data_IF_157324869040
#
_entry.id   IF_157324869040
#
_cell.length_a   1.000
_cell.length_b   1.000
_cell.length_c   1.000
_cell.angle_alpha   90.00
_cell.angle_beta   90.00
_cell.angle_gamma   90.00
#
_symmetry.space_group_name_H-M   'P 1'
#
loop_
_entity.id
_entity.type
_entity.pdbx_description
1 polymer ?
#
# COMPACT_ATOMS: atom_id res chain seq x y z
N UNK A 1 85.49 39.54 16.22
CA UNK A 1 84.32 39.62 15.51
C UNK A 1 83.07 38.24 16.38
N UNK A 2 82.51 38.76 16.52
CA UNK A 2 81.19 38.81 16.11
C UNK A 2 80.39 37.66 15.49
N UNK A 3 79.15 37.67 16.85
CA UNK A 3 78.06 37.19 16.44
C UNK A 3 77.06 35.61 15.72
N UNK A 4 76.34 34.69 16.62
CA UNK A 4 75.02 34.54 16.07
C UNK A 4 74.55 33.49 16.27
N UNK A 5 73.71 32.72 17.17
CA UNK A 5 72.58 32.38 16.68
C UNK A 5 72.22 31.33 16.10
N UNK A 6 72.18 30.59 17.08
CA UNK A 6 71.07 29.19 16.60
C UNK A 6 70.01 28.75 18.09
N UNK A 7 69.17 29.15 18.47
CA UNK A 7 67.85 28.57 19.14
C UNK A 7 67.21 27.73 18.45
N UNK A 8 66.58 27.07 19.42
CA UNK A 8 65.22 25.50 19.15
C UNK A 8 65.74 24.34 19.23
N UNK A 9 65.34 23.69 20.03
CA UNK A 9 64.95 22.33 20.04
C UNK A 9 65.03 21.63 21.33
N UNK A 10 64.90 22.21 22.58
CA UNK A 10 64.59 20.99 23.70
C UNK A 10 63.32 21.16 24.10
N UNK A 11 62.47 20.23 23.52
CA UNK A 11 61.17 19.83 23.64
C UNK A 11 61.10 19.16 25.21
N UNK A 12 60.80 20.15 26.09
CA UNK A 12 60.18 19.91 27.49
C UNK A 12 58.61 19.28 27.80
N UNK A 13 59.02 17.70 27.44
CA UNK A 13 57.80 16.68 27.48
C UNK A 13 57.76 16.56 28.74
N UNK A 14 57.76 17.33 29.98
CA UNK A 14 57.20 17.15 31.25
C UNK A 14 55.88 17.33 30.72
N UNK A 15 55.02 16.42 30.68
CA UNK A 15 53.93 15.91 31.25
C UNK A 15 53.64 16.28 32.45
N UNK A 16 53.22 17.60 32.70
CA UNK A 16 52.56 17.77 33.57
C UNK A 16 51.23 16.71 33.70
N UNK A 17 50.61 15.75 34.84
CA UNK A 17 50.14 15.32 35.46
C UNK A 17 49.56 16.63 36.16
N UNK A 18 48.52 17.00 35.08
CA UNK A 18 47.10 17.91 35.84
C UNK A 18 46.34 16.86 36.93
N UNK A 19 46.86 16.45 37.48
CA UNK A 19 46.00 16.30 38.79
C UNK A 19 44.83 16.96 39.30
N UNK A 20 44.05 17.15 38.04
CA UNK A 20 42.77 18.15 38.69
C UNK A 20 42.01 17.49 40.01
N UNK A 21 42.28 17.58 40.84
CA UNK A 21 42.19 17.69 42.53
C UNK A 21 41.02 18.47 42.49
N UNK A 22 39.55 18.10 41.83
CA UNK A 22 38.51 18.92 42.32
C UNK A 22 38.70 18.28 43.52
N UNK A 23 39.19 19.26 44.72
CA UNK A 23 39.03 19.57 46.04
C UNK A 23 37.51 19.83 46.56
N UNK A 24 36.78 19.89 45.42
CA UNK A 24 34.91 20.45 46.00
C UNK A 24 35.03 18.94 46.24
N UNK A 25 35.11 18.83 47.70
CA UNK A 25 35.51 17.41 48.22
C UNK A 25 33.75 16.85 48.23
N UNK A 26 34.54 15.58 47.94
CA UNK A 26 33.31 14.06 48.59
C UNK A 26 31.93 15.45 48.73
N UNK A 27 30.75 15.53 48.18
CA UNK A 27 29.77 16.41 48.22
C UNK A 27 29.37 14.86 49.22
N UNK A 28 29.35 14.73 50.54
CA UNK A 28 28.55 13.73 51.38
C UNK A 28 27.44 13.54 50.77
N UNK A 29 27.28 11.59 50.65
CA UNK A 29 26.20 11.41 49.82
C UNK A 29 24.76 11.94 50.56
N UNK A 30 25.10 12.42 51.67
CA UNK A 30 23.70 13.63 52.82
C UNK A 30 23.82 14.59 52.21
N UNK A 31 24.43 15.42 50.98
CA UNK A 31 23.96 16.14 50.27
C UNK A 31 22.77 15.79 49.26
N UNK A 32 22.45 14.85 49.03
CA UNK A 32 21.63 14.26 47.78
C UNK A 32 20.59 13.96 47.85
N UNK A 33 20.17 14.36 49.42
CA UNK A 33 18.37 14.58 50.06
C UNK A 33 18.39 15.59 49.78
N UNK A 34 16.75 16.04 48.50
CA UNK A 34 16.55 17.36 49.07
C UNK A 34 14.99 16.29 49.50
N UNK A 35 14.32 18.26 49.89
CA UNK A 35 13.60 17.78 50.87
C UNK A 35 12.54 19.29 50.47
N UNK A 36 11.32 18.80 49.85
CA UNK A 36 10.48 19.31 49.48
C UNK A 36 9.55 20.28 50.66
N UNK A 37 9.66 21.12 50.67
CA UNK A 37 9.09 22.29 51.96
C UNK A 37 7.25 21.77 51.17
N UNK A 38 6.12 21.70 52.32
CA UNK A 38 4.76 21.46 52.48
C UNK A 38 4.00 22.21 52.91
N UNK A 39 3.74 22.83 53.04
CA UNK A 39 2.45 23.50 54.65
C UNK A 39 1.16 22.91 54.22
N UNK A 40 0.44 22.14 55.35
CA UNK A 40 -0.88 22.02 54.75
C UNK A 40 -1.66 23.06 54.68
N UNK A 41 -3.01 23.16 54.20
CA UNK A 41 -4.08 24.26 53.98
C UNK A 41 -5.12 24.55 55.26
N UNK A 42 -5.47 23.15 56.09
CA UNK A 42 -5.88 22.54 57.08
C UNK A 42 -5.53 23.33 58.27
N UNK A 43 -4.44 24.09 58.57
CA UNK A 43 -3.76 24.48 59.73
C UNK A 43 -4.80 25.52 60.76
N UNK A 44 -5.37 25.52 61.50
CA UNK A 44 -6.04 26.31 62.14
C UNK A 44 -5.93 28.11 62.51
N UNK A 45 -6.35 29.15 61.58
CA UNK A 45 -5.85 30.29 61.99
C UNK A 45 -5.25 30.51 61.14
N UNK A 46 -4.04 29.70 60.02
CA UNK A 46 -3.44 29.93 59.40
C UNK A 46 -3.98 30.47 57.96
N UNK A 47 -3.72 31.89 57.70
CA UNK A 47 -4.28 32.48 56.41
C UNK A 47 -3.61 32.24 55.62
N UNK A 48 -3.68 32.52 54.11
CA UNK A 48 -2.81 32.31 53.10
C UNK A 48 -1.69 33.13 52.69
N UNK A 49 -1.61 33.79 53.56
CA UNK A 49 -0.56 34.80 53.87
C UNK A 49 0.70 34.00 54.13
N UNK A 50 0.10 34.18 55.66
CA UNK A 50 0.95 33.05 56.72
C UNK A 50 1.62 31.41 56.15
N UNK A 51 0.56 30.79 55.46
CA UNK A 51 0.85 29.98 55.21
C UNK A 51 2.23 30.24 53.94
N UNK A 52 1.80 30.84 53.39
CA UNK A 52 3.07 30.92 52.37
C UNK A 52 4.44 31.90 52.75
N UNK A 53 4.36 32.52 54.00
CA UNK A 53 5.38 33.18 55.06
C UNK A 53 6.56 31.73 55.61
N UNK A 54 4.97 30.31 55.97
CA UNK A 54 5.51 29.34 56.84
C UNK A 54 6.55 28.52 55.90
N UNK A 55 6.00 28.23 54.51
CA UNK A 55 6.86 27.62 53.54
C UNK A 55 7.75 28.04 53.29
N UNK A 56 7.62 29.56 52.91
CA UNK A 56 9.41 30.16 52.59
C UNK A 56 9.97 30.26 53.82
N UNK A 57 10.24 29.81 55.11
CA UNK A 57 10.48 29.74 56.10
C UNK A 57 11.05 28.07 56.31
N UNK A 58 10.17 27.43 55.42
CA UNK A 58 10.89 26.34 55.48
C UNK A 58 11.53 25.79 54.63
N UNK A 59 11.82 26.45 53.66
CA UNK A 59 12.93 26.74 52.40
C UNK A 59 14.05 27.03 52.36
N UNK A 60 14.18 27.98 53.59
CA UNK A 60 15.10 29.07 53.82
C UNK A 60 15.93 28.00 55.10
N UNK A 61 15.39 27.31 55.81
CA UNK A 61 15.90 26.12 57.12
C UNK A 61 16.62 25.30 55.89
N UNK A 62 15.61 24.71 55.09
CA UNK A 62 16.04 23.52 54.49
C UNK A 62 17.35 23.88 53.30
N UNK A 63 17.33 25.03 52.58
CA UNK A 63 18.72 25.54 51.58
C UNK A 63 19.74 25.88 52.43
N UNK A 64 19.30 26.28 53.75
CA UNK A 64 20.63 26.42 54.83
C UNK A 64 21.65 25.30 54.82
N UNK A 65 21.47 24.51 55.16
CA UNK A 65 21.87 22.48 54.92
C UNK A 65 21.51 22.03 53.73
N UNK A 66 21.92 22.75 53.04
CA UNK A 66 22.00 22.56 51.32
C UNK A 66 21.06 21.28 51.06
N UNK A 67 19.43 21.15 51.22
CA UNK A 67 18.26 20.12 50.96
C UNK A 67 17.37 20.88 50.34
N UNK A 68 17.40 22.45 50.24
CA UNK A 68 16.97 22.81 49.75
C UNK A 68 16.61 22.83 47.98
N UNK A 69 15.53 22.21 47.35
CA UNK A 69 15.40 22.39 45.59
C UNK A 69 13.99 21.76 45.80
N UNK A 70 13.84 21.34 44.71
CA UNK A 70 12.92 20.78 43.93
C UNK A 70 13.38 20.01 43.23
N UNK A 71 13.85 18.39 43.65
CA UNK A 71 13.92 17.33 43.07
C UNK A 71 12.78 16.77 41.79
N UNK A 72 13.56 15.74 41.03
CA UNK A 72 11.98 15.08 39.88
C UNK A 72 11.27 14.19 40.82
N UNK A 73 12.46 13.64 42.09
CA UNK A 73 12.06 12.77 42.43
C UNK A 73 11.49 13.18 44.38
N UNK A 74 10.14 14.04 44.57
CA UNK A 74 9.63 14.45 45.23
C UNK A 74 9.09 14.10 46.75
N UNK A 75 10.10 12.56 47.01
CA UNK A 75 9.32 11.67 48.06
C UNK A 75 9.67 12.32 49.46
N UNK A 76 10.52 12.86 49.62
CA UNK A 76 11.38 13.29 50.72
C UNK A 76 10.65 14.82 51.33
N UNK A 77 9.63 14.99 51.88
CA UNK A 77 8.93 16.23 52.60
C UNK A 77 9.37 16.71 53.69
N UNK A 78 9.64 18.05 54.16
CA UNK A 78 9.52 18.62 55.40
C UNK A 78 8.04 19.47 55.52
N UNK A 79 7.31 19.42 56.46
CA UNK A 79 6.46 20.01 57.10
C UNK A 79 6.22 20.36 57.78
N UNK A 80 4.79 21.37 58.05
CA UNK A 80 4.84 22.20 59.02
C UNK A 80 3.57 21.95 59.83
N UNK A 81 3.09 21.98 61.36
CA UNK A 81 1.89 22.06 61.86
C UNK A 81 1.82 23.39 62.97
N UNK A 82 1.01 23.97 63.46
CA UNK A 82 1.10 25.39 64.09
C UNK A 82 -0.09 25.02 64.89
N UNK A 83 0.12 24.90 66.91
CA UNK A 83 -1.15 24.63 67.59
C UNK A 83 -0.88 25.95 68.29
N UNK A 84 -2.36 27.02 68.30
CA UNK A 84 -2.26 27.92 69.66
C UNK A 84 -2.60 27.00 70.60
N UNK A 85 -1.29 27.84 71.73
CA UNK A 85 -1.51 27.17 72.99
C UNK A 85 -1.90 28.10 73.51
N UNK A 86 -1.73 29.38 73.90
CA UNK A 86 -2.72 30.56 74.24
C UNK A 86 -3.13 31.68 73.22
N UNK A 87 -4.55 32.08 73.99
CA UNK A 87 -4.71 33.42 72.95
C UNK A 87 -5.11 34.32 74.35
N UNK A 88 -4.20 35.32 74.70
CA UNK A 88 -4.80 36.14 75.58
C UNK A 88 -5.13 37.46 74.87
N UNK A 89 -5.49 38.19 75.74
CA UNK A 89 -5.88 39.86 75.24
C UNK A 89 -4.66 40.73 76.68
N UNK A 90 -4.21 41.21 76.06
CA UNK A 90 -3.51 42.18 76.95
C UNK A 90 -3.97 43.52 77.88
N UNK A 91 -3.52 43.77 78.85
CA UNK A 91 -4.44 44.94 79.43
C UNK A 91 -3.94 46.18 79.15
N UNK A 92 -3.65 46.59 77.64
CA UNK A 92 -3.27 47.59 77.54
C UNK A 92 -3.92 48.56 76.77
N UNK A 93 -3.65 49.92 76.25
CA UNK A 93 -4.70 50.46 75.31
C UNK A 93 -3.25 51.14 74.47
N UNK A 94 -4.19 50.66 72.99
CA UNK A 94 -5.19 49.77 72.66
C UNK A 94 -5.24 48.17 73.36
N UNK A 95 -6.21 47.78 73.18
CA UNK A 95 -6.00 46.32 73.53
C UNK A 95 -5.13 45.68 72.30
N UNK A 96 -3.98 44.64 73.17
CA UNK A 96 -3.91 43.59 72.03
C UNK A 96 -3.88 42.07 72.11
N UNK A 97 -3.73 41.54 71.29
CA UNK A 97 -3.82 40.16 71.39
C UNK A 97 -2.65 39.33 71.01
N UNK A 98 -2.27 38.35 72.36
CA UNK A 98 -1.04 37.56 72.45
C UNK A 98 -1.34 36.54 71.92
N UNK A 99 -0.76 36.09 71.06
CA UNK A 99 -0.49 34.76 71.31
C UNK A 99 0.72 33.79 71.06
N UNK A 100 0.39 32.65 71.91
CA UNK A 100 1.89 31.64 71.95
C UNK A 100 0.92 30.41 70.91
N UNK A 101 1.95 30.66 69.85
CA UNK A 101 2.19 29.34 69.00
C UNK A 101 3.12 28.30 69.18
N UNK A 102 2.66 27.05 69.31
CA UNK A 102 3.85 25.63 69.22
C UNK A 102 3.80 25.28 67.63
N UNK A 103 4.89 25.25 67.27
CA UNK A 103 5.39 25.37 65.60
C UNK A 103 6.03 23.92 65.92
N UNK A 104 5.27 23.01 64.70
CA UNK A 104 5.95 22.07 64.75
C UNK A 104 6.59 21.48 63.57
N UNK A 105 7.26 21.21 63.17
CA UNK A 105 8.06 20.35 62.10
C UNK A 105 8.49 19.41 61.96
N UNK A 106 8.37 18.49 60.56
CA UNK A 106 8.34 17.10 60.60
C UNK A 106 9.04 17.26 59.49
N UNK A 107 9.47 15.63 59.27
CA UNK A 107 10.19 15.13 58.00
C UNK A 107 9.82 14.04 57.88
N UNK A 108 9.13 14.04 56.75
CA UNK A 108 8.63 12.53 56.43
C UNK A 108 8.79 11.61 54.80
N UNK A 109 8.27 10.72 54.31
CA UNK A 109 8.20 10.00 53.24
C UNK A 109 6.90 10.81 52.90
N UNK A 110 6.49 11.50 51.87
CA UNK A 110 4.96 11.71 51.48
C UNK A 110 4.08 10.92 50.70
N UNK A 111 4.89 9.96 50.24
CA UNK A 111 4.03 8.32 49.83
C UNK A 111 3.98 7.60 50.72
N UNK A 112 4.52 7.06 51.57
CA UNK A 112 4.50 5.73 52.76
C UNK A 112 3.78 6.46 53.93
N UNK A 113 3.84 7.72 53.79
CA UNK A 113 3.70 8.77 55.38
C UNK A 113 4.19 8.20 56.56
N UNK A 114 5.74 7.57 56.15
CA UNK A 114 6.31 7.33 57.64
C UNK A 114 7.27 8.46 57.85
N UNK A 115 7.28 8.97 59.33
CA UNK A 115 8.06 9.93 60.10
C UNK A 115 9.43 9.61 60.47
N UNK A 116 10.34 10.85 59.82
CA UNK A 116 11.32 10.37 60.06
C UNK A 116 12.05 11.17 61.29
N UNK A 117 11.84 12.50 61.30
CA UNK A 117 12.37 13.29 62.07
C UNK A 117 11.35 14.24 62.68
N UNK A 118 11.18 14.84 64.17
CA UNK A 118 10.25 16.11 64.27
C UNK A 118 11.11 17.22 65.36
N UNK A 119 10.81 18.69 65.18
CA UNK A 119 11.43 19.17 66.13
C UNK A 119 9.72 20.21 66.52
N UNK A 120 9.84 20.97 67.99
CA UNK A 120 8.71 21.68 67.57
C UNK A 120 9.27 23.33 68.16
N UNK A 121 9.09 24.16 68.57
CA UNK A 121 9.50 25.99 68.55
C UNK A 121 8.17 26.45 69.13
N UNK A 122 8.54 27.05 70.31
CA UNK A 122 6.99 27.98 70.61
C UNK A 122 7.74 29.45 70.31
N UNK A 123 6.79 29.81 69.73
CA UNK A 123 6.87 31.70 69.28
C UNK A 123 5.74 32.43 69.80
N UNK A 124 5.93 32.98 70.22
CA UNK A 124 5.20 34.53 70.62
C UNK A 124 4.72 35.54 69.39
N UNK A 125 3.86 35.91 69.72
CA UNK A 125 3.15 37.68 68.83
C UNK A 125 2.57 37.71 69.62
N UNK A 126 2.80 39.16 69.37
CA UNK A 126 1.12 40.43 70.02
C UNK A 126 0.99 41.55 68.86
N UNK A 127 -0.29 41.32 68.66
CA UNK A 127 -0.76 42.52 67.56
C UNK A 127 -2.01 43.09 68.05
N UNK A 128 -2.12 43.94 67.31
CA UNK A 128 -4.02 45.06 67.32
C UNK A 128 -5.15 44.03 67.26
N UNK A 129 -4.58 42.91 66.10
CA UNK A 129 -5.76 42.25 65.68
C UNK A 129 -5.16 40.28 65.90
N UNK A 130 -6.22 39.83 66.05
CA UNK A 130 -5.75 37.62 66.39
C UNK A 130 -4.87 37.62 64.71
N UNK A 131 -5.04 37.96 63.54
CA UNK A 131 -4.16 37.84 62.76
C UNK A 131 -2.62 38.65 62.77
N UNK A 132 -2.51 39.83 63.38
CA UNK A 132 -1.08 40.39 63.01
C UNK A 132 -0.76 39.70 64.17
N UNK A 133 -1.00 39.36 65.52
CA UNK A 133 -0.69 38.30 66.92
C UNK A 133 0.26 37.54 66.00
N UNK A 134 -0.66 36.77 65.17
CA UNK A 134 -0.52 35.13 64.80
C UNK A 134 0.96 35.82 63.87
N UNK A 135 0.80 36.47 62.73
CA UNK A 135 1.76 36.50 62.10
C UNK A 135 3.09 37.08 62.46
N UNK A 136 3.12 37.94 63.83
CA UNK A 136 4.19 38.46 64.36
C UNK A 136 4.96 37.41 65.10
N UNK A 137 4.17 36.30 65.42
CA UNK A 137 4.61 34.96 66.27
C UNK A 137 5.70 34.18 65.40
N UNK A 138 4.57 34.02 63.92
CA UNK A 138 5.51 33.46 62.64
C UNK A 138 6.50 33.95 62.18
N UNK A 139 6.87 35.48 63.11
CA UNK A 139 7.96 35.83 61.92
C UNK A 139 9.47 35.78 63.16
N UNK A 140 9.07 35.28 64.49
CA UNK A 140 10.15 34.83 64.75
C UNK A 140 10.72 33.27 65.03
N UNK A 141 10.11 32.46 63.79
CA UNK A 141 10.92 31.78 63.42
C UNK A 141 11.93 31.72 62.64
N UNK A 142 12.73 31.93 63.81
CA UNK A 142 14.47 32.40 63.08
C UNK A 142 15.12 30.98 62.60
N UNK A 143 14.89 31.11 60.92
CA UNK A 143 15.50 29.75 60.00
C UNK A 143 17.30 29.59 60.27
N UNK A 144 17.90 30.35 61.18
CA UNK A 144 18.82 30.26 61.80
C UNK A 144 19.05 29.30 62.68
N UNK A 145 18.04 28.98 63.15
CA UNK A 145 18.05 28.54 64.60
C UNK A 145 18.69 26.86 64.60
N UNK A 146 20.35 26.86 65.37
CA UNK A 146 20.70 25.23 65.41
C UNK A 146 19.96 24.58 65.62
N UNK A 147 18.99 24.01 65.89
CA UNK A 147 17.63 23.13 66.26
C UNK A 147 17.58 22.37 65.01
N UNK A 148 17.27 23.66 64.03
CA UNK A 148 16.92 22.56 62.44
C UNK A 148 18.03 22.38 61.97
N UNK A 149 19.53 22.57 62.27
CA UNK A 149 20.58 22.03 61.35
C UNK A 149 20.60 20.30 62.07
N UNK A 150 20.67 20.51 63.60
CA UNK A 150 19.89 19.09 64.40
C UNK A 150 19.02 18.03 63.61
N UNK A 151 18.42 18.40 63.66
CA UNK A 151 16.57 18.02 63.38
C UNK A 151 16.79 17.65 61.50
N UNK A 152 17.21 18.27 61.28
CA UNK A 152 17.36 18.11 58.94
C UNK A 152 18.32 16.70 59.59
N UNK A 153 19.53 17.04 59.84
CA UNK A 153 20.64 15.76 59.87
C UNK A 153 20.30 14.69 60.80
N UNK A 154 19.44 14.42 62.05
CA UNK A 154 18.49 13.29 62.04
C UNK A 154 17.93 13.08 61.28
N UNK A 155 16.76 13.47 60.63
CA UNK A 155 16.06 13.26 59.62
C UNK A 155 16.17 12.78 58.42
N UNK A 156 17.83 13.05 57.44
CA UNK A 156 18.59 12.25 56.82
C UNK A 156 18.95 11.06 57.82
N UNK A 157 19.69 10.96 58.44
CA UNK A 157 20.24 9.95 59.19
C UNK A 157 19.41 8.74 59.17
N UNK A 158 18.14 8.88 59.48
CA UNK A 158 16.85 8.39 59.95
C UNK A 158 16.04 8.01 58.22
N UNK A 159 16.35 8.58 57.25
CA UNK A 159 15.85 7.78 55.77
C UNK A 159 17.31 6.95 55.51
N UNK A 160 18.02 7.30 55.66
CA UNK A 160 19.21 6.24 54.94
C UNK A 160 19.47 5.10 55.97
N UNK A 161 19.14 4.83 56.87
CA UNK A 161 18.69 3.98 58.03
C UNK A 161 17.79 3.04 57.85
N UNK A 162 16.27 3.31 57.65
CA UNK A 162 15.14 3.14 56.64
C UNK A 162 15.12 2.31 55.60
N UNK A 163 15.82 3.07 54.78
CA UNK A 163 16.13 1.95 53.99
C UNK A 163 17.55 1.05 53.45
N UNK A 164 18.07 1.07 54.45
CA UNK A 164 19.35 0.14 54.21
C UNK A 164 18.57 -0.93 55.45
N UNK A 165 17.89 -0.79 56.53
CA UNK A 165 17.19 -2.07 57.15
C UNK A 165 16.62 -2.41 56.24
N UNK A 166 15.67 -1.88 55.51
CA UNK A 166 14.49 -2.67 54.62
C UNK A 166 14.98 -3.12 53.35
N UNK A 167 15.94 -2.86 52.76
CA UNK A 167 16.85 -3.02 51.77
C UNK A 167 15.95 -4.30 51.44
N UNK A 168 17.08 -5.80 52.01
CA UNK A 168 16.12 -7.10 51.62
C UNK A 168 14.80 -7.56 51.58
N UNK A 169 13.92 -6.80 52.33
CA UNK A 169 12.42 -6.95 52.19
C UNK A 169 12.16 -5.73 50.47
N UNK A 170 12.79 -4.83 50.22
CA UNK A 170 12.60 -3.88 49.64
C UNK A 170 12.59 -5.15 48.31
N UNK A 171 14.03 -5.56 48.09
CA UNK A 171 14.35 -6.19 46.59
C UNK A 171 13.79 -7.46 46.41
N UNK A 172 13.24 -8.51 47.76
CA UNK A 172 12.22 -9.79 47.88
C UNK A 172 11.69 -9.13 47.38
N UNK A 173 10.44 -8.35 47.79
CA UNK A 173 9.36 -8.03 47.14
C UNK A 173 9.54 -7.53 45.85
N UNK A 174 10.44 -7.04 45.24
CA UNK A 174 10.68 -6.53 43.54
C UNK A 174 10.88 -8.03 42.87
N UNK A 175 11.92 -9.37 43.41
CA UNK A 175 12.08 -10.31 42.91
C UNK A 175 10.53 -11.25 42.99
N UNK A 176 9.59 -10.74 44.01
CA UNK A 176 8.58 -11.95 43.98
C UNK A 176 7.64 -11.04 42.90
N UNK A 177 7.54 -10.22 42.52
CA UNK A 177 6.83 -9.51 41.71
C UNK A 177 7.71 -9.82 40.01
N UNK A 178 8.62 -10.03 39.92
CA UNK A 178 9.36 -9.99 38.91
C UNK A 178 8.87 -11.88 38.32
N UNK A 179 9.08 -12.62 39.66
CA UNK A 179 8.68 -14.17 39.21
C UNK A 179 7.36 -14.36 39.04
N UNK A 180 6.36 -13.30 39.45
CA UNK A 180 4.76 -13.07 39.05
C UNK A 180 4.48 -12.89 37.71
N UNK A 181 5.68 -12.36 36.55
CA UNK A 181 5.85 -11.69 35.58
C UNK A 181 4.97 -10.23 35.31
N UNK A 182 5.25 -9.66 36.78
CA UNK A 182 5.01 -8.51 36.86
C UNK A 182 6.07 -7.21 36.96
N UNK A 183 6.78 -7.07 35.72
CA UNK A 183 7.74 -7.07 35.99
C UNK A 183 7.84 -4.92 36.22
N UNK A 184 6.98 -4.62 35.66
CA UNK A 184 6.44 -2.99 35.54
C UNK A 184 6.71 -2.38 37.03
N UNK A 185 6.09 -3.58 37.70
CA UNK A 185 5.58 -2.95 39.48
C UNK A 185 7.08 -3.59 40.06
N UNK A 186 7.57 -4.76 39.41
CA UNK A 186 9.11 -4.98 40.13
C UNK A 186 10.00 -3.70 40.25
N UNK A 187 9.78 -3.14 38.57
CA UNK A 187 10.87 -2.32 38.22
C UNK A 187 10.53 -0.97 39.01
N UNK A 188 9.35 -0.68 39.22
CA UNK A 188 8.67 0.38 40.09
C UNK A 188 9.07 0.62 41.55
N UNK A 189 9.08 -0.91 42.20
CA UNK A 189 9.62 -1.27 43.82
C UNK A 189 11.21 -0.56 43.62
N UNK A 190 11.85 -1.20 42.73
CA UNK A 190 13.38 -0.94 42.53
C UNK A 190 13.58 0.28 42.89
N UNK A 191 12.97 1.39 41.74
CA UNK A 191 13.39 2.63 41.25
C UNK A 191 12.87 3.69 42.56
N UNK A 192 11.95 3.01 43.44
CA UNK A 192 11.83 3.62 44.63
C UNK A 192 12.99 3.89 45.98
N UNK A 193 14.43 3.26 45.72
CA UNK A 193 15.28 3.05 46.32
C UNK A 193 15.85 4.58 46.08
N UNK A 194 16.11 5.63 46.93
CA UNK A 194 17.30 6.76 46.91
C UNK A 194 18.50 6.37 46.81
N UNK A 195 18.85 7.53 45.93
CA UNK A 195 20.13 7.37 45.64
C UNK A 195 21.29 7.33 46.59
N UNK A 196 21.00 7.98 47.03
CA UNK A 196 21.52 8.28 48.98
C UNK A 196 22.05 7.37 49.58
N UNK A 197 20.92 6.27 49.10
CA UNK A 197 21.40 5.51 49.98
C UNK A 197 22.03 3.89 49.18
N UNK A 198 23.14 4.22 48.99
CA UNK A 198 24.06 3.77 47.85
C UNK A 198 24.34 2.40 47.93
N UNK A 199 24.35 1.39 49.25
CA UNK A 199 24.66 0.36 48.88
C UNK A 199 23.25 -0.69 48.52
N UNK A 200 21.81 -0.18 49.38
CA UNK A 200 20.90 -0.54 48.41
C UNK A 200 20.33 -0.34 47.08
N UNK A 201 21.08 1.09 46.58
CA UNK A 201 20.58 1.53 45.19
C UNK A 201 21.32 0.80 44.42
N UNK A 202 22.65 0.58 44.84
CA UNK A 202 23.71 -0.32 43.83
C UNK A 202 22.96 -1.86 43.53
N UNK A 203 22.35 -2.43 45.08
CA UNK A 203 22.37 -4.01 44.54
C UNK A 203 20.62 -3.49 44.18
N UNK A 204 19.93 -2.41 44.11
CA UNK A 204 18.31 -2.35 43.26
C UNK A 204 18.86 -2.40 41.87
N UNK A 205 19.77 -1.47 41.54
CA UNK A 205 19.93 -1.14 40.19
C UNK A 205 20.79 -2.42 39.59
N UNK A 206 21.42 -3.16 39.91
CA UNK A 206 21.67 -4.46 39.53
C UNK A 206 20.43 -5.39 39.06
N UNK A 207 20.02 -5.37 40.34
CA UNK A 207 18.12 -6.04 40.09
C UNK A 207 17.20 -5.87 39.05
N UNK A 208 17.72 -4.72 38.88
CA UNK A 208 16.76 -3.79 37.68
C UNK A 208 16.95 -4.10 36.53
N UNK A 209 19.09 -4.28 35.94
CA UNK A 209 18.89 -4.56 35.25
C UNK A 209 18.74 -6.79 34.49
N UNK A 210 18.65 -6.92 35.67
CA UNK A 210 18.42 -8.40 35.76
C UNK A 210 16.71 -8.51 35.14
N UNK A 211 15.59 -8.06 36.26
CA UNK A 211 14.29 -7.86 35.99
C UNK A 211 13.93 -7.15 34.62
N UNK A 212 14.73 -6.13 34.04
CA UNK A 212 14.48 -5.95 32.50
C UNK A 212 15.05 -6.94 31.75
N UNK A 213 15.87 -7.75 32.19
CA UNK A 213 16.71 -8.60 31.01
C UNK A 213 15.70 -9.57 31.31
N UNK A 214 14.57 -9.96 31.86
CA UNK A 214 13.60 -10.71 32.36
C UNK A 214 12.43 -10.62 31.55
N UNK A 215 12.56 -9.14 31.83
CA UNK A 215 11.03 -8.39 30.93
C UNK A 215 11.28 -8.43 29.53
N UNK A 216 12.30 -8.06 28.99
CA UNK A 216 12.67 -8.05 27.63
C UNK A 216 12.51 -9.87 26.83
N UNK A 217 12.49 -10.58 28.10
CA UNK A 217 12.56 -12.07 27.43
C UNK A 217 11.92 -12.59 27.12
N UNK A 218 10.83 -12.33 28.05
CA UNK A 218 9.10 -12.75 28.85
C UNK A 218 8.53 -12.47 27.34
N UNK A 219 8.57 -10.93 26.77
CA UNK A 219 7.92 -9.99 25.33
C UNK A 219 8.32 -10.52 24.45
N UNK A 220 9.54 -10.99 24.46
CA UNK A 220 10.31 -11.67 23.60
C UNK A 220 9.34 -13.12 23.18
N UNK A 221 8.85 -14.11 23.96
CA UNK A 221 8.12 -15.18 23.69
C UNK A 221 6.68 -15.06 23.43
N UNK A 222 6.30 -14.16 24.28
CA UNK A 222 5.13 -13.37 24.00
C UNK A 222 4.69 -13.06 22.37
N UNK A 223 5.54 -12.07 22.19
CA UNK A 223 4.94 -11.38 20.71
C UNK A 223 5.85 -12.90 19.64
N UNK A 224 7.37 -13.48 19.83
CA UNK A 224 6.92 -14.53 18.86
C UNK A 224 5.90 -15.50 18.92
N UNK A 225 5.13 -15.93 19.82
CA UNK A 225 3.80 -17.07 20.21
C UNK A 225 2.53 -16.31 19.24
N UNK A 226 2.28 -14.79 19.49
CA UNK A 226 1.67 -13.80 18.50
C UNK A 226 2.04 -14.47 16.90
N UNK A 227 3.06 -13.92 16.67
CA UNK A 227 3.83 -14.06 15.17
C UNK A 227 3.25 -15.06 14.62
N UNK A 228 3.60 -15.97 15.33
CA UNK A 228 3.32 -17.66 14.57
C UNK A 228 1.40 -18.03 14.41
N UNK A 229 1.10 -17.50 15.70
CA UNK A 229 -0.60 -17.33 15.18
C UNK A 229 -1.09 -16.60 14.63
N UNK A 230 -0.75 -15.86 13.93
CA UNK A 230 -0.97 -14.62 12.90
C UNK A 230 -0.24 -15.62 11.41
N UNK A 231 0.41 -15.79 11.55
CA UNK A 231 1.54 -16.18 10.41
C UNK A 231 0.31 -17.75 10.06
N UNK A 232 0.37 -18.67 10.59
CA UNK A 232 -0.55 -19.75 10.78
C UNK A 232 -2.16 -19.28 10.13
N UNK A 233 -2.41 -18.18 10.23
CA UNK A 233 -3.60 -17.65 9.97
C UNK A 233 -3.23 -16.79 8.68
N UNK A 234 -2.13 -17.25 8.18
CA UNK A 234 -1.98 -16.56 7.24
C UNK A 234 -1.79 -14.34 6.76
N UNK A 235 -1.97 -14.44 7.89
CA UNK A 235 -2.04 -12.82 7.85
C UNK A 235 -0.05 -12.73 8.09
N UNK A 236 0.36 -12.83 7.35
CA UNK A 236 1.88 -11.79 7.24
C UNK A 236 1.93 -10.94 8.04
N UNK A 237 1.63 -9.54 7.27
CA UNK A 237 1.52 -8.32 7.79
C UNK A 237 1.41 -8.14 9.16
N UNK A 238 0.64 -8.86 10.41
CA UNK A 238 0.37 -9.04 11.71
C UNK A 238 1.41 -9.89 12.34
N UNK A 239 1.95 -10.91 11.71
CA UNK A 239 2.85 -11.55 11.98
C UNK A 239 4.72 -11.15 11.97
N UNK A 240 4.32 -9.99 11.26
CA UNK A 240 5.98 -8.89 11.18
C UNK A 240 5.75 -7.75 11.89
N UNK A 241 4.61 -7.70 12.16
CA UNK A 241 4.61 -6.52 13.35
C UNK A 241 4.61 -7.15 14.73
N UNK A 242 4.44 -7.82 14.88
CA UNK A 242 4.91 -8.80 15.95
C UNK A 242 6.14 -8.81 16.47
N UNK A 243 6.74 -9.55 15.37
CA UNK A 243 8.38 -9.50 15.62
C UNK A 243 8.96 -8.26 15.05
N UNK A 244 8.36 -7.54 14.69
CA UNK A 244 9.34 -6.22 14.82
C UNK A 244 9.30 -5.32 15.95
N UNK A 245 8.37 -5.87 17.26
CA UNK A 245 8.48 -5.33 17.94
C UNK A 245 9.64 -5.98 19.26
N UNK A 246 10.16 -6.81 18.90
CA UNK A 246 10.98 -7.76 19.69
C UNK A 246 12.48 -6.91 19.93
N UNK A 247 12.68 -6.60 21.09
CA UNK A 247 14.30 -6.01 21.00
C UNK A 247 15.46 -6.33 20.68
N UNK A 248 16.49 -5.97 20.15
CA UNK A 248 17.41 -6.76 19.60
C UNK A 248 18.71 -7.37 20.62
N UNK A 249 18.19 -6.74 22.06
CA UNK A 249 18.79 -7.63 22.99
C UNK A 249 18.01 -8.96 23.78
N UNK A 250 16.85 -9.17 23.42
CA UNK A 250 16.01 -10.05 23.62
C UNK A 250 16.84 -11.44 23.61
N UNK A 251 16.91 -12.75 24.53
CA UNK A 251 17.04 -14.07 23.99
C UNK A 251 16.38 -14.40 22.73
N UNK A 252 15.13 -14.27 22.18
CA UNK A 252 15.08 -14.98 20.92
C UNK A 252 14.87 -13.74 19.96
N UNK A 253 15.67 -12.98 19.42
CA UNK A 253 15.86 -11.72 18.73
C UNK A 253 16.54 -12.97 17.62
N UNK A 254 17.03 -14.00 17.34
CA UNK A 254 17.48 -14.53 16.11
C UNK A 254 16.46 -15.40 15.44
N UNK A 255 16.33 -16.39 16.78
CA UNK A 255 14.46 -16.89 16.39
C UNK A 255 13.54 -15.77 15.79
N UNK A 256 13.36 -14.83 15.85
CA UNK A 256 12.46 -13.48 15.02
C UNK A 256 12.68 -13.48 13.78
N UNK A 257 14.67 -13.11 13.77
CA UNK A 257 15.00 -12.69 12.73
C UNK A 257 14.77 -14.20 11.41
N UNK A 258 14.28 -15.10 12.24
CA UNK A 258 14.51 -16.56 11.47
C UNK A 258 13.33 -16.61 10.67
N UNK A 259 12.03 -16.09 11.49
CA UNK A 259 11.33 -16.33 11.11
C UNK A 259 10.86 -15.33 10.22
N UNK A 260 10.91 -14.08 10.42
CA UNK A 260 10.99 -13.21 9.28
C UNK A 260 11.27 -13.60 7.97
N UNK A 261 12.49 -14.16 8.01
CA UNK A 261 13.51 -14.94 6.51
C UNK A 261 12.24 -15.67 6.45
N UNK A 262 11.86 -16.55 7.26
CA UNK A 262 10.48 -17.77 6.27
C UNK A 262 9.42 -17.43 5.73
N UNK A 263 8.52 -16.11 6.89
CA UNK A 263 7.72 -15.74 6.09
C UNK A 263 8.11 -15.25 4.50
N UNK A 264 8.90 -14.13 4.14
CA UNK A 264 9.55 -13.97 2.89
C UNK A 264 9.82 -15.02 2.29
N UNK A 265 10.65 -15.72 2.97
CA UNK A 265 10.75 -17.19 1.40
C UNK A 265 9.57 -17.92 1.19
N UNK A 266 7.95 -17.94 2.41
CA UNK A 266 7.37 -18.33 1.75
C UNK A 266 6.04 -17.56 0.89
N UNK A 267 6.00 -16.38 0.92
CA UNK A 267 5.56 -15.45 0.25
C UNK A 267 6.19 -15.30 -1.35
N UNK A 268 7.41 -15.94 -1.40
CA UNK A 268 8.54 -15.38 -2.56
C UNK A 268 7.60 -16.98 -3.31
N UNK A 269 7.72 -18.19 -2.49
CA UNK A 269 7.72 -18.72 -3.23
C UNK A 269 6.00 -19.16 -3.53
N UNK A 270 5.26 -18.62 -2.84
CA UNK A 270 3.61 -18.28 -3.51
C UNK A 270 2.99 -17.86 -4.38
N UNK A 271 4.21 -16.44 -4.37
CA UNK A 271 4.18 -15.57 -5.80
C UNK A 271 4.50 -16.28 -7.10
N UNK A 272 5.54 -16.93 -7.12
CA UNK A 272 6.27 -17.56 -7.86
C UNK A 272 5.13 -18.22 -8.64
N UNK A 273 4.33 -19.65 -7.69
CA UNK A 273 3.47 -20.89 -8.01
C UNK A 273 2.27 -19.76 -8.77
N UNK A 274 1.75 -18.68 -7.70
CA UNK A 274 0.55 -18.28 -8.74
C UNK A 274 1.03 -17.28 -10.32
N UNK A 275 2.27 -16.95 -10.23
CA UNK A 275 2.59 -16.55 -12.00
C UNK A 275 3.20 -17.72 -12.67
N UNK A 276 3.51 -19.01 -12.27
CA UNK A 276 3.55 -20.42 -12.96
C UNK A 276 2.54 -20.77 -13.33
N UNK A 277 1.45 -21.05 -12.85
CA UNK A 277 -0.54 -20.92 -12.74
C UNK A 277 -0.66 -20.45 -13.37
N UNK A 278 -0.87 -19.04 -13.68
CA UNK A 278 -1.60 -17.69 -14.40
C UNK A 278 -0.46 -18.24 -15.94
N UNK A 279 0.72 -18.48 -16.20
CA UNK A 279 1.46 -18.57 -16.92
C UNK A 279 0.60 -20.44 -17.53
N UNK A 280 0.51 -20.98 -17.17
CA UNK A 280 -0.25 -22.59 -17.30
C UNK A 280 -1.11 -22.55 -17.90
N UNK A 281 -2.31 -21.00 -17.34
CA UNK A 281 -3.61 -21.27 -18.21
C UNK A 281 -3.56 -19.64 -19.46
N UNK A 282 -1.87 -19.53 -19.57
CA UNK A 282 -1.96 -18.57 -20.69
C UNK A 282 -2.45 -17.06 -20.51
N UNK A 283 -2.67 -16.52 -19.07
CA UNK A 283 -2.83 -15.01 -18.94
C UNK A 283 -1.58 -14.92 -18.57
N UNK A 284 -1.20 -14.30 -19.54
CA UNK A 284 0.12 -13.21 -19.65
C UNK A 284 0.03 -12.06 -18.83
N UNK A 285 -1.05 -11.11 -18.72
CA UNK A 285 -1.08 -10.45 -17.59
C UNK A 285 -1.15 -10.38 -16.04
N UNK A 286 -1.79 -11.75 -15.83
CA UNK A 286 -1.85 -12.29 -14.62
C UNK A 286 -0.50 -12.75 -14.08
N UNK A 287 0.00 -12.98 -14.84
CA UNK A 287 1.23 -13.45 -14.88
C UNK A 287 2.46 -12.89 -14.24
N UNK A 288 2.55 -11.68 -15.07
CA UNK A 288 3.50 -10.57 -14.71
C UNK A 288 2.85 -9.74 -13.44
N UNK A 289 1.89 -9.62 -13.26
CA UNK A 289 1.68 -9.12 -11.81
C UNK A 289 1.97 -9.97 -11.10
N UNK A 290 1.67 -11.46 -10.94
CA UNK A 290 2.10 -12.45 -10.27
C UNK A 290 3.97 -11.81 -9.69
N UNK A 291 4.50 -12.17 -10.76
CA UNK A 291 5.70 -11.65 -11.16
C UNK A 291 6.54 -10.32 -10.40
N UNK A 292 5.50 -9.66 -10.02
CA UNK A 292 6.14 -8.05 -9.69
C UNK A 292 6.11 -8.17 -8.22
N UNK A 293 4.66 -9.39 -7.74
CA UNK A 293 4.96 -9.62 -6.13
C UNK A 293 6.37 -10.17 -5.91
N UNK A 294 7.36 -10.59 -6.27
CA UNK A 294 8.58 -11.74 -6.09
C UNK A 294 9.53 -10.16 -5.82
N UNK A 295 10.09 -9.94 -4.56
CA UNK A 295 10.39 -8.79 -4.11
C UNK A 295 12.08 -9.65 -4.78
N UNK A 296 12.94 -8.16 -5.63
CA UNK A 296 14.12 -8.37 -5.92
C UNK A 296 15.39 -9.21 -5.21
N UNK A 297 15.39 -8.38 -3.80
CA UNK A 297 16.29 -9.16 -3.01
C UNK A 297 15.75 -11.07 -1.93
N UNK A 298 14.75 -11.04 -2.78
CA UNK A 298 14.34 -12.71 -2.44
C UNK A 298 15.06 -13.81 -2.98
N UNK A 299 14.80 -14.84 -2.64
CA UNK A 299 15.59 -15.90 -3.27
C UNK A 299 15.10 -16.21 -4.66
N UNK A 300 13.66 -16.39 -5.02
CA UNK A 300 13.25 -16.33 -5.97
C UNK A 300 13.51 -15.18 -7.48
N UNK A 301 14.01 -14.36 -7.13
CA UNK A 301 14.23 -13.31 -7.79
C UNK A 301 14.85 -13.94 -8.81
N UNK A 302 16.13 -14.99 -8.97
CA UNK A 302 16.62 -15.48 -10.67
C UNK A 302 15.96 -16.02 -11.22
N UNK A 303 15.11 -16.88 -10.29
CA UNK A 303 13.73 -17.65 -11.09
C UNK A 303 12.29 -16.87 -11.63
N UNK A 304 12.36 -15.56 -10.96
CA UNK A 304 11.41 -14.78 -11.33
C UNK A 304 12.12 -14.00 -12.57
N UNK A 305 13.18 -14.08 -13.23
CA UNK A 305 13.96 -13.44 -13.69
C UNK A 305 14.13 -14.15 -15.12
N UNK A 306 14.15 -15.33 -15.03
CA UNK A 306 14.34 -16.53 -16.21
C UNK A 306 12.79 -16.79 -16.76
N UNK A 307 11.68 -16.86 -15.77
CA UNK A 307 10.18 -17.15 -16.16
C UNK A 307 9.82 -15.67 -16.80
N UNK A 308 10.24 -14.46 -16.41
CA UNK A 308 9.58 -12.97 -17.20
C UNK A 308 10.44 -13.37 -18.46
N UNK A 309 12.08 -13.52 -18.81
CA UNK A 309 12.56 -13.63 -19.90
C UNK A 309 11.64 -14.61 -20.69
N UNK A 310 11.67 -16.16 -20.64
CA UNK A 310 11.39 -16.60 -20.95
C UNK A 310 9.79 -16.44 -21.70
N UNK A 311 8.87 -15.98 -20.98
CA UNK A 311 7.61 -15.60 -21.20
C UNK A 311 7.51 -14.38 -22.26
N UNK A 312 8.23 -13.27 -22.23
CA UNK A 312 8.78 -12.67 -23.29
C UNK A 312 8.53 -12.56 -24.47
N UNK A 313 9.80 -14.24 -24.07
CA UNK A 313 10.36 -14.47 -25.58
C UNK A 313 9.27 -15.71 -25.90
N UNK A 314 8.45 -16.08 -25.71
CA UNK A 314 7.39 -16.50 -25.86
C UNK A 314 5.91 -16.06 -27.04
N UNK A 315 6.04 -14.79 -25.87
CA UNK A 315 4.73 -13.76 -26.39
C UNK A 315 5.31 -13.24 -27.81
N UNK A 316 6.73 -12.52 -27.95
CA UNK A 316 7.24 -12.27 -29.35
C UNK A 316 7.32 -13.39 -30.39
N UNK A 317 7.46 -14.57 -30.03
CA UNK A 317 7.35 -15.58 -30.97
C UNK A 317 5.84 -15.87 -31.47
N UNK A 318 4.81 -15.85 -30.63
CA UNK A 318 3.77 -16.21 -30.69
C UNK A 318 2.93 -15.21 -31.92
N UNK A 319 3.57 -13.97 -31.46
CA UNK A 319 2.85 -12.50 -31.85
C UNK A 319 3.49 -12.62 -33.59
N UNK A 320 4.73 -13.08 -33.96
CA UNK A 320 5.62 -13.01 -34.92
C UNK A 320 5.14 -14.57 -35.85
N UNK A 321 4.50 -15.63 -35.28
CA UNK A 321 3.73 -16.59 -35.93
C UNK A 321 2.10 -15.77 -36.51
N UNK A 322 1.66 -15.41 -35.71
CA UNK A 322 0.47 -14.75 -35.75
C UNK A 322 0.11 -13.71 -37.22
N UNK A 323 1.24 -12.88 -36.87
CA UNK A 323 1.23 -11.98 -38.24
C UNK A 323 2.08 -13.01 -39.34
N UNK A 324 2.65 -13.50 -39.46
CA UNK A 324 3.30 -14.18 -40.83
C UNK A 324 2.00 -15.19 -41.02
N UNK A 325 1.32 -16.04 -40.54
CA UNK A 325 -0.26 -16.38 -40.87
C UNK A 325 -0.92 -15.63 -41.07
N UNK A 326 -1.56 -14.38 -40.74
CA UNK A 326 -2.03 -13.23 -41.39
C UNK A 326 -1.49 -12.55 -42.62
N UNK A 327 -0.31 -12.49 -43.03
CA UNK A 327 0.40 -12.07 -44.03
C UNK A 327 0.35 -13.06 -44.91
N UNK A 328 0.24 -14.50 -44.89
CA UNK A 328 0.18 -15.73 -45.69
C UNK A 328 -1.34 -15.47 -46.20
N UNK A 329 -2.12 -15.46 -45.59
CA UNK A 329 -3.96 -15.83 -46.02
C UNK A 329 -3.65 -14.34 -46.48
N UNK A 330 -3.42 -13.44 -46.43
CA UNK A 330 -3.31 -11.97 -47.21
C UNK A 330 -2.96 -12.24 -48.62
N UNK A 331 -1.44 -13.15 -48.64
CA UNK A 331 -1.20 -12.83 -49.83
C UNK A 331 -1.84 -14.22 -50.55
N UNK A 332 -2.13 -14.97 -50.50
CA UNK A 332 -2.97 -16.55 -51.05
C UNK A 332 -4.29 -15.65 -51.32
N UNK A 333 -5.22 -14.63 -50.63
CA UNK A 333 -5.97 -13.76 -50.86
C UNK A 333 -6.29 -13.05 -52.24
N UNK A 334 -4.66 -12.54 -52.08
CA UNK A 334 -4.40 -11.71 -53.36
C UNK A 334 -4.57 -12.41 -54.45
N UNK A 335 -3.57 -13.72 -54.77
CA UNK A 335 -2.98 -15.07 -55.50
C UNK A 335 -4.74 -14.98 -56.06
N UNK A 336 -5.45 -15.35 -55.39
CA UNK A 336 -6.97 -15.74 -55.67
C UNK A 336 -7.48 -14.90 -56.18
N UNK A 337 -7.05 -13.75 -56.34
CA UNK A 337 -7.81 -12.53 -57.01
C UNK A 337 -7.31 -12.34 -58.11
N UNK A 338 -6.32 -12.81 -58.43
CA UNK A 338 -5.35 -12.30 -59.63
C UNK A 338 -5.81 -13.36 -60.23
N UNK A 339 -6.03 -14.71 -60.20
CA UNK A 339 -5.85 -15.94 -60.63
C UNK A 339 -7.81 -16.00 -61.07
N UNK A 340 -8.66 -15.41 -60.20
CA UNK A 340 -9.96 -15.17 -60.83
C UNK A 340 -10.06 -13.33 -61.87
N UNK A 341 -9.53 -13.11 -61.79
CA UNK A 341 -9.31 -12.03 -63.17
C UNK A 341 -8.66 -12.56 -64.04
N UNK A 342 -7.57 -13.68 -64.48
CA UNK A 342 -7.43 -14.20 -65.35
C UNK A 342 -8.31 -15.45 -66.09
N UNK A 343 -8.58 -16.11 -65.14
CA UNK A 343 -9.75 -16.91 -65.73
C UNK A 343 -11.28 -16.41 -66.03
N UNK A 344 -11.60 -14.77 -65.81
CA UNK A 344 -12.65 -14.41 -65.93
C UNK A 344 -11.99 -13.88 -67.64
N UNK A 345 -11.08 -13.49 -67.75
CA UNK A 345 -10.78 -13.11 -69.35
C UNK A 345 -10.40 -13.92 -69.93
N UNK A 346 -10.06 -15.43 -69.55
CA UNK A 346 -10.17 -16.55 -70.56
C UNK A 346 -11.56 -17.22 -71.15
N UNK A 347 -12.45 -17.16 -69.95
CA UNK A 347 -13.78 -17.42 -70.06
C UNK A 347 -14.17 -16.19 -71.51
N UNK A 348 -14.23 -14.87 -71.16
CA UNK A 348 -14.73 -13.85 -72.47
C UNK A 348 -13.67 -13.67 -72.91
N UNK A 349 -12.31 -14.08 -73.64
CA UNK A 349 -11.92 -14.46 -74.60
C UNK A 349 -12.65 -15.78 -75.66
N UNK A 350 -12.85 -17.09 -74.68
CA UNK A 350 -13.66 -17.98 -75.37
C UNK A 350 -15.13 -18.03 -75.91
N UNK A 351 -15.48 -17.12 -75.32
CA UNK A 351 -16.74 -16.29 -75.69
C UNK A 351 -16.66 -15.57 -76.89
N UNK A 352 -15.91 -14.76 -77.04
CA UNK A 352 -15.39 -13.93 -77.90
C UNK A 352 -15.23 -14.99 -79.32
N UNK A 353 -14.35 -16.07 -79.36
CA UNK A 353 -13.59 -16.79 -80.37
C UNK A 353 -15.26 -18.07 -80.91
N UNK A 354 -15.86 -18.26 -79.94
CA UNK A 354 -17.18 -19.51 -80.06
C UNK A 354 -18.43 -17.84 -80.76
N UNK A 355 -18.12 -16.97 -80.31
CA UNK A 355 -18.93 -15.49 -81.18
C UNK A 355 -18.58 -15.48 -82.81
N UNK A 356 -17.22 -15.29 -82.80
CA UNK A 356 -16.54 -15.43 -83.87
C UNK A 356 -17.27 -16.59 -84.88
N UNK A 357 -17.18 -17.60 -84.33
CA UNK A 357 -17.01 -18.53 -85.38
C UNK A 357 -18.90 -18.97 -85.65
N UNK A 358 -19.30 -18.57 -84.81
CA UNK A 358 -21.07 -18.75 -84.71
C UNK A 358 -21.01 -17.64 -85.83
N UNK A 359 -20.53 -16.27 -85.88
CA UNK A 359 -20.55 -15.20 -87.30
C UNK A 359 -20.55 -16.35 -88.44
N UNK A 360 -18.96 -16.37 -88.63
CA UNK A 360 -18.75 -17.40 -89.81
C UNK A 360 -19.77 -18.64 -90.26
N UNK A 361 -20.02 -19.39 -89.58
CA UNK A 361 -21.41 -20.18 -89.52
C UNK A 361 -22.51 -19.59 -90.66
N UNK A 362 -22.72 -18.11 -89.59
CA UNK A 362 -24.05 -17.53 -90.58
C UNK A 362 -23.66 -17.33 -91.21
N UNK A 363 -22.70 -16.47 -91.81
CA UNK A 363 -22.32 -15.57 -93.14
C UNK A 363 -22.15 -16.94 -93.81
N UNK A 364 -21.95 -18.15 -93.58
CA UNK A 364 -21.97 -19.94 -94.44
C UNK A 364 -22.69 -19.79 -95.00
N UNK A 365 -23.71 -20.00 -94.03
CA UNK A 365 -25.64 -20.02 -94.37
C UNK A 365 -26.22 -19.06 -95.13
N UNK A 366 -25.91 -18.37 -95.02
CA UNK A 366 -26.30 -16.53 -96.16
C UNK A 366 -26.44 -16.61 -97.19
N UNK A 367 -24.65 -17.02 -97.57
CA UNK A 367 -23.96 -17.42 -98.90
C UNK A 367 -24.75 -18.84 -99.24
N UNK A 368 -24.85 -19.68 -98.77
CA UNK A 368 -25.31 -20.82 -99.27
C UNK A 368 -27.09 -20.71 -99.98
N UNK A 369 -27.53 -20.29 -98.95
CA UNK A 369 -28.83 -19.25 -99.32
C UNK A 369 -28.81 -18.15 -100.40
N UNK A 370 -27.99 -17.66 -100.11
CA UNK A 370 -27.83 -16.89 -101.84
C UNK A 370 -27.77 -18.19 -103.01
N UNK A 371 -26.54 -18.56 -102.76
CA UNK A 371 -26.48 -19.05 -104.17
C UNK A 371 -27.78 -20.53 -104.69
N UNK A 372 -28.63 -20.63 -103.44
CA UNK A 372 -29.39 -21.58 -103.44
C UNK A 372 -30.77 -20.33 -104.52
N UNK A 373 -30.94 -19.42 -103.95
CA UNK A 373 -31.71 -18.44 -104.51
C UNK A 373 -31.34 -17.80 -105.66
N UNK A 374 -29.91 -17.98 -106.44
CA UNK A 374 -29.79 -17.61 -107.59
C UNK A 374 -29.74 -18.84 -108.53
N UNK A 375 -29.84 -20.11 -107.96
CA UNK A 375 -30.05 -21.03 -109.07
C UNK A 375 -31.86 -21.52 -109.33
N UNK A 376 -32.36 -21.25 -107.82
CA UNK A 376 -33.72 -21.11 -108.27
C UNK A 376 -34.36 -20.09 -109.42
N UNK A 377 -33.69 -18.98 -109.25
CA UNK A 377 -33.87 -17.94 -110.31
C UNK A 377 -33.32 -18.40 -111.45
N UNK A 378 -32.52 -19.06 -111.72
CA UNK A 378 -32.10 -19.05 -112.95
C UNK A 378 -32.91 -20.92 -113.52
N UNK A 379 -33.31 -21.42 -112.53
CA UNK A 379 -34.31 -22.66 -112.95
C UNK A 379 -35.63 -22.00 -113.49
N UNK A 380 -36.11 -20.77 -112.70
CA UNK A 380 -37.23 -20.36 -113.13
C UNK A 380 -37.31 -19.41 -114.57
N UNK A 381 -35.97 -18.47 -114.79
CA UNK A 381 -35.81 -18.38 -116.03
C UNK A 381 -35.60 -19.25 -117.43
N UNK A 382 -35.11 -20.45 -117.22
CA UNK A 382 -35.02 -21.46 -117.98
C UNK A 382 -36.32 -22.43 -117.98
N UNK A 383 -37.50 -22.11 -117.34
CA UNK A 383 -38.97 -22.65 -117.29
C UNK A 383 -39.12 -21.74 -118.23
N UNK A 384 -39.35 -20.42 -117.93
CA UNK A 384 -40.02 -19.26 -118.42
C UNK A 384 -39.74 -19.71 -120.31
N UNK A 385 -37.85 -19.83 -120.56
CA UNK A 385 -37.70 -19.67 -121.89
C UNK A 385 -38.46 -21.02 -122.70
N UNK A 386 -38.38 -22.06 -121.83
CA UNK A 386 -39.02 -23.37 -122.58
C UNK A 386 -40.51 -23.32 -123.05
N UNK A 387 -41.17 -22.60 -122.16
CA UNK A 387 -42.31 -22.10 -122.26
C UNK A 387 -42.62 -21.05 -123.29
N UNK A 388 -41.49 -19.81 -123.43
CA UNK A 388 -41.74 -19.21 -124.60
C UNK A 388 -41.48 -19.85 -126.00
N UNK A 389 -40.66 -21.03 -125.91
CA UNK A 389 -40.13 -21.43 -127.04
C UNK A 389 -41.61 -22.74 -127.60
N UNK A 390 -42.02 -23.49 -126.92
CA UNK A 390 -43.24 -24.16 -126.92
C UNK A 390 -44.40 -23.54 -127.30
N UNK A 391 -44.36 -22.04 -126.99
CA UNK A 391 -45.56 -21.21 -127.59
C UNK A 391 -45.32 -20.48 -129.48
N UNK A 392 -43.44 -20.67 -129.33
CA UNK A 392 -43.40 -20.06 -130.74
C UNK A 392 -43.20 -20.99 -131.91
N UNK A 393 -42.81 -22.88 -131.48
CA UNK A 393 -43.51 -23.78 -132.05
C UNK A 393 -44.73 -24.26 -132.32
N UNK A 394 -45.34 -24.46 -131.61
CA UNK A 394 -46.58 -25.11 -131.40
C UNK A 394 -47.54 -24.36 -131.24
N UNK A 395 -47.67 -23.12 -131.20
CA UNK A 395 -48.52 -22.42 -131.26
C UNK A 395 -49.36 -21.84 -132.14
N UNK A 396 -48.81 -21.86 -133.51
CA UNK A 396 -49.25 -21.86 -134.93
C UNK A 396 -49.98 -23.43 -135.67
N UNK A 397 -49.72 -24.16 -135.16
CA UNK A 397 -49.76 -25.63 -135.16
C UNK A 397 -51.33 -25.59 -134.24
N UNK A 398 -50.96 -25.78 -132.75
CA UNK A 398 -52.24 -25.77 -131.81
C UNK A 398 -53.31 -24.65 -132.23
N UNK A 399 -53.35 -23.18 -132.55
CA UNK A 399 -54.58 -22.46 -133.23
C UNK A 399 -54.77 -22.79 -135.06
N UNK A 400 -53.98 -23.45 -135.33
CA UNK A 400 -54.59 -24.18 -136.59
C UNK A 400 -55.80 -25.32 -136.59
N UNK A 401 -55.16 -26.23 -135.96
CA UNK A 401 -55.69 -27.50 -135.53
C UNK A 401 -56.98 -26.88 -134.48
N UNK A 402 -57.26 -25.98 -133.82
CA UNK A 402 -58.26 -25.32 -133.38
C UNK A 402 -59.39 -25.06 -134.53
N UNK A 403 -58.77 -24.26 -135.34
CA UNK A 403 -59.56 -23.14 -136.80
C UNK A 403 -59.52 -24.83 -137.21
N UNK A 404 -59.34 -25.72 -137.61
CA UNK A 404 -59.37 -26.43 -138.54
C UNK A 404 -60.71 -27.86 -138.04
N UNK A 405 -60.79 -28.11 -136.70
CA UNK A 405 -61.64 -28.70 -135.60
C UNK A 405 -62.76 -27.54 -135.84
N UNK A 406 -63.02 -26.06 -135.37
CA UNK A 406 -64.12 -25.15 -135.86
C UNK A 406 -64.35 -25.33 -137.37
N UNK A 407 -64.02 -25.83 -138.29
CA UNK A 407 -64.12 -25.81 -139.57
C UNK A 407 -64.86 -27.15 -139.91
N UNK A 408 -64.31 -28.34 -139.51
CA UNK A 408 -64.47 -29.57 -140.16
C UNK A 408 -66.08 -29.54 -139.05
N UNK A 409 -66.41 -29.08 -138.24
CA UNK A 409 -67.55 -29.17 -137.32
C UNK A 409 -68.17 -28.64 -137.79
N UNK A 410 -67.87 -27.60 -138.92
CA UNK A 410 -69.07 -26.74 -139.95
C UNK A 410 -69.55 -27.61 -141.14
N UNK A 411 -68.30 -27.62 -141.59
CA UNK A 411 -68.24 -28.77 -142.94
C UNK A 411 -69.75 -30.07 -142.56
N UNK A 412 -69.43 -30.80 -141.43
CA UNK A 412 -70.23 -31.72 -141.21
C UNK A 412 -71.80 -31.41 -140.78
N UNK A 413 -71.55 -29.99 -140.47
CA UNK A 413 -73.22 -29.45 -140.36
C UNK A 413 -73.92 -29.52 -141.77
N UNK A 414 -72.69 -28.82 -142.46
CA UNK A 414 -73.17 -28.10 -144.59
C UNK A 414 -73.84 -29.79 -145.12
N UNK A 415 -73.09 -30.85 -144.74
CA UNK A 415 -73.07 -32.08 -145.76
C UNK A 415 -74.22 -32.78 -145.22
N UNK A 416 -74.70 -33.07 -144.06
CA UNK A 416 -75.91 -33.46 -143.41
C UNK A 416 -77.37 -32.95 -143.21
N UNK A 417 -77.42 -31.56 -144.29
CA UNK A 417 -78.82 -31.20 -144.76
C UNK A 417 -79.71 -31.71 -146.00
N UNK A 418 -80.93 -32.35 -145.83
CA UNK A 418 -81.50 -33.50 -147.01
C UNK A 418 -81.87 -32.53 -147.99
N UNK A 419 -81.47 -33.15 -148.87
CA UNK A 419 -81.76 -32.45 -150.40
C UNK A 419 -82.70 -32.83 -151.34
N UNK A 420 -83.57 -33.60 -150.58
CA UNK A 420 -84.98 -33.60 -151.05
C UNK A 420 -86.56 -33.81 -150.02
N UNK A 421 -86.90 -32.10 -149.93
CA UNK A 421 -87.93 -32.28 -149.48
C UNK A 421 -89.39 -33.10 -150.45
N UNK A 422 -90.01 -34.14 -149.75
CA UNK A 422 -90.47 -34.89 -150.55
C UNK A 422 -92.03 -34.56 -149.45
N UNK A 423 -92.90 -33.63 -150.58
CA UNK A 423 -94.11 -33.12 -149.72
C UNK A 423 -95.03 -34.04 -149.55
N UNK A 424 -95.68 -35.05 -149.13
CA UNK A 424 -96.41 -35.58 -148.74
C UNK A 424 -97.64 -35.43 -148.18
N UNK A 425 -98.54 -35.32 -149.33
CA UNK A 425 -100.14 -34.57 -149.19
C UNK A 425 -100.94 -35.81 -148.46
N UNK A 426 -101.18 -35.75 -147.28
CA UNK A 426 -102.11 -36.86 -146.94
C UNK A 426 -103.63 -36.24 -146.77
N UNK A 427 -104.30 -36.31 -147.44
CA UNK A 427 -105.68 -36.08 -147.06
C UNK A 427 -106.38 -36.57 -146.34
N UNK A 428 -107.00 -36.54 -145.58
CA UNK A 428 -108.12 -36.83 -144.87
C UNK A 428 -108.42 -38.26 -144.23
N UNK A 429 -109.15 -38.78 -143.00
CA UNK A 429 -110.43 -38.74 -142.51
C UNK A 429 -109.67 -38.47 -140.73
#
# INVERSE_FOLDING_TARGET
MIKSIILIGIFIFNGLHLFAQNSQGKLDDAARIVLTSVVSDQIEGLTPSAQSNLLSKLNQITTKCGMGGSSLDQRFIITANVVVLTKDITPTAPPMHAYTLDVGLYIGDGIDGTLFSSTSVSLKGVGETETKAYMAALKNLKTSDPRYQTFLEEGKNKIVAYYNSKCDFILQTAETNANQKKFEEALAILSTIPEVCKECFDKAQEKSKDVFKRYIDNKCAEDLTKANAAWATFNDSTAISYLSQIFPDAKCYNDALSLIKQIKDHKCAVSMGKAKGAWATMDAQLTAQYLSEVSADSKCAPEAKQLASNISSKLKADAKAKWEMAYEKYNRNQVLKEDGVYHQFSINNRNMTMSEKNADNQRGLDNRNMSISEKNADNQRGLDNRNMAYKEKHGYDLEKAKINASRDVGVAWGKNQPKSVTHNYVGWW
#
